data_IF_182234735360
#
_entry.id   IF_182234735360
#
_cell.length_a   1.000
_cell.length_b   1.000
_cell.length_c   1.000
_cell.angle_alpha   90.00
_cell.angle_beta   90.00
_cell.angle_gamma   90.00
#
_symmetry.space_group_name_H-M   'P 1'
#
loop_
_entity.id
_entity.type
_entity.pdbx_description
1 polymer ?
#
# COMPACT_ATOMS: atom_id res chain seq x y z
N UNK A 1 5.89 1.51 -30.22
CA UNK A 1 5.37 -0.06 -29.76
C UNK A 1 4.35 0.33 -28.70
N UNK A 2 3.48 -0.23 -29.00
CA UNK A 2 1.71 -0.43 -28.29
C UNK A 2 2.33 -0.60 -26.47
N UNK A 3 2.77 -1.36 -26.81
CA UNK A 3 3.06 -1.97 -25.29
C UNK A 3 3.98 -1.04 -24.45
N UNK A 4 5.13 -0.44 -24.67
CA UNK A 4 5.82 0.56 -24.50
C UNK A 4 5.10 1.71 -23.87
N UNK A 5 4.27 2.56 -25.00
CA UNK A 5 3.29 3.25 -24.59
C UNK A 5 2.48 3.32 -23.49
N UNK A 6 1.18 2.10 -23.20
CA UNK A 6 0.89 1.60 -22.32
C UNK A 6 1.46 1.22 -20.82
N UNK A 7 3.07 0.74 -20.99
CA UNK A 7 3.82 0.44 -19.84
C UNK A 7 4.08 1.87 -19.05
N UNK A 8 4.42 3.27 -20.22
CA UNK A 8 4.64 4.08 -19.68
C UNK A 8 3.93 5.33 -19.11
N UNK A 9 2.53 4.87 -20.11
CA UNK A 9 1.45 5.17 -18.87
C UNK A 9 0.92 5.29 -17.54
N UNK A 10 1.00 3.62 -17.37
CA UNK A 10 1.09 3.29 -16.28
C UNK A 10 1.61 3.65 -15.15
N UNK A 11 2.28 3.95 -15.29
CA UNK A 11 3.79 4.53 -14.80
C UNK A 11 3.72 5.61 -14.38
N UNK A 12 3.19 6.46 -15.09
CA UNK A 12 2.84 7.96 -14.53
C UNK A 12 1.83 7.83 -14.47
N UNK A 13 0.62 7.57 -14.93
CA UNK A 13 -0.79 7.19 -13.28
C UNK A 13 -0.30 7.19 -12.42
N UNK A 14 0.44 6.01 -12.33
CA UNK A 14 0.63 5.97 -10.63
C UNK A 14 1.71 6.62 -9.79
N UNK A 15 1.97 7.33 -10.49
CA UNK A 15 3.27 8.47 -9.32
C UNK A 15 2.38 9.46 -9.04
N UNK A 16 1.99 9.63 -10.44
CA UNK A 16 0.35 11.20 -10.27
C UNK A 16 -0.59 10.79 -9.60
N UNK A 17 -1.21 9.40 -9.35
CA UNK A 17 -2.43 9.34 -8.51
C UNK A 17 -1.64 9.28 -7.06
N UNK A 18 -0.19 8.57 -6.68
CA UNK A 18 -0.18 8.69 -5.10
C UNK A 18 0.36 10.15 -4.97
N UNK A 19 0.57 11.13 -5.64
CA UNK A 19 1.24 12.40 -5.51
C UNK A 19 -0.37 12.97 -5.12
N UNK A 20 -1.15 12.74 -6.04
CA UNK A 20 -2.90 13.26 -5.56
C UNK A 20 -2.95 13.24 -4.62
N UNK A 21 -3.26 11.83 -4.20
CA UNK A 21 -3.91 11.12 -2.86
C UNK A 21 -3.01 11.61 -1.76
N UNK A 22 -1.72 11.76 -1.56
CA UNK A 22 -0.85 12.27 -0.26
C UNK A 22 -0.88 13.99 0.07
N UNK A 23 -1.48 14.76 -1.12
CA UNK A 23 -1.88 16.01 -1.15
C UNK A 23 -3.37 16.01 -0.83
N UNK A 24 -4.36 14.91 -1.63
CA UNK A 24 -5.68 15.49 -0.79
C UNK A 24 -6.09 15.00 0.46
N UNK A 25 -5.14 14.07 1.23
CA UNK A 25 -5.19 13.39 2.41
C UNK A 25 -4.47 14.51 3.68
N UNK A 26 -3.70 15.42 3.19
CA UNK A 26 -2.89 16.14 4.01
C UNK A 26 -3.92 17.61 3.78
N UNK A 27 -4.42 17.57 2.77
CA UNK A 27 -5.77 18.77 3.66
C UNK A 27 -6.64 18.07 3.78
N UNK A 28 -7.42 17.30 3.86
CA UNK A 28 -8.47 16.78 4.27
C UNK A 28 -7.70 16.34 5.73
N UNK A 29 -6.55 16.42 6.09
CA UNK A 29 -6.07 16.06 7.83
C UNK A 29 -6.22 17.29 8.51
N UNK A 30 -6.02 18.48 7.63
CA UNK A 30 -6.29 20.02 8.34
C UNK A 30 -6.86 20.45 8.30
N UNK A 31 -8.44 19.84 7.38
CA UNK A 31 -10.11 20.47 8.19
C UNK A 31 -10.27 19.35 8.83
N UNK A 32 -10.11 18.60 8.99
CA UNK A 32 -10.42 17.66 10.24
C UNK A 32 -10.20 17.91 11.56
N UNK A 33 -9.12 18.33 11.77
CA UNK A 33 -8.55 18.90 12.55
C UNK A 33 -9.13 20.35 13.14
N UNK A 34 -9.37 20.95 12.37
CA UNK A 34 -9.73 22.52 12.02
C UNK A 34 -10.88 22.61 12.96
N UNK A 35 -12.09 21.38 12.44
CA UNK A 35 -13.42 20.84 12.60
C UNK A 35 -13.52 20.26 14.01
N UNK A 36 -12.32 19.91 15.02
CA UNK A 36 -12.08 19.16 16.52
C UNK A 36 -12.65 17.61 15.89
N UNK A 37 -12.68 17.08 14.94
CA UNK A 37 -12.34 15.67 14.76
C UNK A 37 -11.22 14.87 15.25
N UNK A 38 -11.49 14.29 16.61
CA UNK A 38 -10.63 13.46 17.13
C UNK A 38 -10.10 12.62 16.56
N UNK A 39 -9.09 12.81 16.09
CA UNK A 39 -8.55 11.51 14.87
C UNK A 39 -7.25 10.29 15.83
N UNK A 40 -7.50 8.99 15.76
CA UNK A 40 -7.06 8.26 16.27
C UNK A 40 -6.35 7.27 15.61
N UNK A 41 -5.57 6.61 16.16
CA UNK A 41 -4.66 4.99 15.68
C UNK A 41 -5.45 3.76 16.05
N UNK A 42 -5.24 3.61 15.01
CA UNK A 42 -5.72 1.79 15.95
C UNK A 42 -5.33 0.85 16.66
N UNK A 43 -5.98 0.70 17.34
CA UNK A 43 -4.88 -0.53 18.64
C UNK A 43 -4.40 -1.59 17.50
N UNK A 44 -3.20 -1.87 18.29
CA UNK A 44 -2.28 -2.58 17.47
C UNK A 44 -2.84 -4.59 17.46
N UNK A 45 -3.61 -4.56 18.67
CA UNK A 45 -4.98 -5.91 18.24
C UNK A 45 -5.56 -5.45 16.92
N UNK A 46 -6.14 -4.74 16.36
CA UNK A 46 -6.92 -4.78 15.41
C UNK A 46 -6.19 -4.67 14.58
N UNK A 47 -5.20 -3.70 14.27
CA UNK A 47 -3.88 -3.87 13.16
C UNK A 47 -3.28 -5.09 12.46
N UNK A 48 -3.72 -6.19 13.79
CA UNK A 48 -2.80 -7.55 13.65
C UNK A 48 -3.73 -8.34 12.64
N UNK A 49 -5.28 -8.31 13.52
CA UNK A 49 -6.07 -9.58 12.86
C UNK A 49 -6.70 -8.59 11.72
N UNK A 50 -6.25 -7.49 11.07
CA UNK A 50 -6.38 -6.73 9.63
C UNK A 50 -5.25 -7.51 9.18
N UNK A 51 -3.86 -7.30 9.50
CA UNK A 51 -3.25 -8.42 8.26
C UNK A 51 -3.76 -10.09 8.08
N UNK A 52 -3.69 -10.46 9.41
CA UNK A 52 -3.95 -11.46 9.14
C UNK A 52 -5.11 -11.87 8.64
N UNK A 53 -6.63 -11.85 8.52
CA UNK A 53 -7.50 -11.22 7.62
C UNK A 53 -7.18 -10.98 5.93
N UNK A 54 -6.46 -10.30 5.95
CA UNK A 54 -6.08 -9.72 4.44
C UNK A 54 -5.44 -10.87 3.82
N UNK A 55 -4.35 -11.08 4.76
CA UNK A 55 -3.35 -12.36 4.23
C UNK A 55 -4.21 -13.77 3.76
N UNK A 56 -5.40 -14.11 4.32
CA UNK A 56 -6.27 -15.28 4.30
C UNK A 56 -6.87 -15.01 3.14
N UNK A 57 -7.31 -13.83 2.87
CA UNK A 57 -8.39 -13.07 1.83
C UNK A 57 -7.55 -13.44 0.12
N UNK A 58 -6.37 -12.52 0.33
CA UNK A 58 -5.21 -12.90 -0.61
C UNK A 58 -5.18 -14.25 -1.12
N UNK A 59 -4.94 -14.76 0.02
CA UNK A 59 -4.17 -16.33 -0.27
C UNK A 59 -5.88 -17.41 -1.24
N UNK A 60 -7.01 -17.01 -0.52
CA UNK A 60 -8.30 -17.95 -0.59
C UNK A 60 -8.09 -17.10 -2.65
N UNK A 61 -8.19 -15.51 -2.64
CA UNK A 61 -8.43 -15.43 -4.14
C UNK A 61 -7.29 -16.01 -5.09
N UNK A 62 -6.17 -15.91 -4.42
CA UNK A 62 -4.99 -17.11 -5.34
C UNK A 62 -5.45 -17.71 -5.87
N UNK A 63 -6.28 -18.96 -4.95
CA UNK A 63 -6.87 -20.17 -5.62
C UNK A 63 -8.14 -20.21 -6.98
N UNK A 64 -8.19 -18.94 -7.00
CA UNK A 64 -9.43 -18.86 -7.92
C UNK A 64 -8.64 -19.42 -9.46
N UNK A 65 -8.00 -19.35 -9.90
CA UNK A 65 -6.81 -19.40 -11.14
C UNK A 65 -5.96 -19.44 -11.49
N UNK A 66 -5.16 -20.16 -12.11
CA UNK A 66 -3.75 -19.78 -12.86
C UNK A 66 -3.22 -18.57 -12.53
N UNK A 67 -4.01 -17.62 -13.18
CA UNK A 67 -3.66 -16.37 -13.18
C UNK A 67 -3.50 -15.37 -11.77
N UNK A 68 -4.70 -15.56 -11.26
CA UNK A 68 -4.46 -15.16 -9.75
C UNK A 68 -3.19 -15.95 -8.83
N UNK A 69 -3.32 -16.90 -9.18
CA UNK A 69 -1.73 -17.81 -8.33
C UNK A 69 -0.88 -17.40 -8.51
N UNK A 70 -0.53 -16.86 -10.25
CA UNK A 70 1.05 -16.42 -10.81
C UNK A 70 0.88 -15.01 -10.12
N UNK A 71 0.30 -14.09 -10.04
CA UNK A 71 -0.01 -12.11 -9.55
C UNK A 71 0.51 -12.72 -8.33
N UNK A 72 -0.37 -13.34 -7.36
CA UNK A 72 -0.20 -13.60 -5.94
C UNK A 72 1.10 -14.01 -5.41
N UNK A 73 2.03 -15.06 -6.47
CA UNK A 73 3.56 -15.45 -5.96
C UNK A 73 4.29 -14.63 -6.21
N UNK A 74 3.92 -13.63 -7.57
CA UNK A 74 4.72 -12.67 -7.74
C UNK A 74 4.43 -11.35 -6.57
N UNK A 75 3.96 -11.39 -6.18
CA UNK A 75 3.52 -10.46 -5.39
C UNK A 75 4.08 -10.48 -3.93
N UNK A 76 3.91 -11.73 -3.45
CA UNK A 76 4.48 -12.21 -2.09
C UNK A 76 5.92 -12.22 -2.71
N UNK A 77 6.49 -12.84 -3.23
CA UNK A 77 8.01 -13.11 -3.74
C UNK A 77 8.96 -11.65 -3.47
N UNK A 78 7.93 -10.30 -4.40
CA UNK A 78 8.43 -9.13 -4.17
C UNK A 78 8.71 -8.46 -2.64
N UNK A 79 7.09 -8.87 -1.85
CA UNK A 79 6.89 -8.28 -0.28
C UNK A 79 7.88 -8.43 0.54
N UNK A 80 8.22 -10.35 0.26
CA UNK A 80 8.96 -10.75 0.97
C UNK A 80 10.76 -10.25 0.83
N UNK A 81 11.39 -10.13 -0.36
CA UNK A 81 12.36 -8.90 -0.90
C UNK A 81 12.74 -7.49 -0.39
N UNK A 82 11.45 -6.71 -0.42
CA UNK A 82 11.47 -5.62 -0.23
C UNK A 82 11.57 -4.96 1.41
N UNK A 83 10.66 -5.88 1.80
CA UNK A 83 10.04 -5.38 3.44
C UNK A 83 11.42 -5.77 4.41
N UNK A 84 12.55 -6.35 4.12
CA UNK A 84 13.70 -6.02 5.03
C UNK A 84 14.41 -5.03 4.25
N UNK A 85 14.40 -4.02 3.37
CA UNK A 85 14.81 -3.50 2.62
C UNK A 85 14.12 -1.63 3.40
N UNK A 86 12.71 -1.96 3.23
CA UNK A 86 11.92 -0.89 3.76
C UNK A 86 12.23 -0.75 5.58
N UNK A 87 12.27 -1.67 5.96
CA UNK A 87 12.39 -1.72 7.62
C UNK A 87 13.81 -0.84 7.95
N UNK A 88 14.82 -1.16 7.34
CA UNK A 88 16.55 -0.15 7.62
C UNK A 88 16.46 1.16 6.86
N UNK A 89 15.45 1.09 5.91
CA UNK A 89 15.56 2.72 4.93
C UNK A 89 14.40 3.50 5.47
N UNK A 90 13.13 3.34 4.29
CA UNK A 90 12.17 4.33 4.94
C UNK A 90 11.56 4.51 6.32
N UNK A 91 11.48 3.12 7.39
CA UNK A 91 10.55 3.51 8.53
C UNK A 91 11.74 3.58 9.16
N UNK A 92 13.09 3.37 9.37
CA UNK A 92 14.14 3.74 10.09
C UNK A 92 14.30 5.71 9.83
N UNK A 93 14.02 6.12 8.85
CA UNK A 93 14.34 7.57 8.44
C UNK A 93 12.89 7.65 9.10
N UNK A 94 11.67 7.57 8.87
CA UNK A 94 10.23 8.09 9.47
C UNK A 94 10.14 8.11 11.20
N UNK A 95 11.04 7.25 11.64
CA UNK A 95 11.56 7.54 13.07
C UNK A 95 12.24 8.32 13.55
N UNK A 96 13.46 8.83 13.03
CA UNK A 96 13.85 9.64 13.45
C UNK A 96 13.42 11.21 13.09
N UNK A 97 12.12 11.40 12.25
CA UNK A 97 11.61 13.07 12.27
C UNK A 97 11.05 12.90 13.29
#
# INVERSE_FOLDING_TARGET
>A
DLKLIIDTACKAINIDMLSDYSMKNMLALDFLKNNNIEIKEFPLEVLDVLRETSNIVLEELSRRDDISMEIYSSYINFRNQITPWTKISNLSYLKTR
#
